data_IF_036750842326
#
_entry.id   IF_036750842326
#
_cell.length_a   1.000
_cell.length_b   1.000
_cell.length_c   1.000
_cell.angle_alpha   90.00
_cell.angle_beta   90.00
_cell.angle_gamma   90.00
#
_symmetry.space_group_name_H-M   'P 1'
#
loop_
_entity.id
_entity.type
_entity.pdbx_description
1 polymer ?
#
# COMPACT_ATOMS: atom_id res chain seq x y z
N UNK A 1 -4.17 12.09 -18.21
CA UNK A 1 -4.47 11.07 -17.70
C UNK A 1 -5.48 10.96 -17.02
N UNK A 2 -6.53 9.93 -16.64
CA UNK A 2 -8.12 9.44 -15.98
C UNK A 2 -7.59 8.03 -16.20
N UNK A 3 -7.28 8.19 -14.50
CA UNK A 3 -7.46 6.91 -14.16
C UNK A 3 -8.61 6.01 -13.26
N UNK A 4 -9.68 5.37 -13.61
CA UNK A 4 -10.21 4.89 -12.88
C UNK A 4 -10.13 3.68 -11.77
N UNK A 5 -10.23 3.78 -10.64
CA UNK A 5 -9.19 2.95 -9.72
C UNK A 5 -10.90 2.73 -9.05
N UNK A 6 -11.62 0.72 -9.18
CA UNK A 6 -12.46 0.72 -8.25
C UNK A 6 -11.95 0.08 -7.45
N UNK A 7 -12.18 0.98 -6.04
CA UNK A 7 -11.70 0.67 -4.37
C UNK A 7 -13.14 0.18 -3.85
N UNK A 8 -12.82 -0.71 -3.11
CA UNK A 8 -13.79 -1.25 -1.98
C UNK A 8 -13.38 -0.19 -0.71
N UNK A 9 -15.13 0.02 -0.58
CA UNK A 9 -15.49 1.09 0.31
C UNK A 9 -14.64 1.45 1.89
N UNK A 10 -14.21 -0.06 1.92
CA UNK A 10 -13.44 -0.02 2.89
C UNK A 10 -11.91 1.10 3.04
N UNK A 11 -11.18 0.33 2.35
CA UNK A 11 -10.03 0.57 1.82
C UNK A 11 -9.93 2.00 1.01
N UNK A 12 -11.12 2.85 0.33
CA UNK A 12 -11.45 3.91 0.26
C UNK A 12 -11.29 4.99 1.08
N UNK A 13 -12.07 4.83 2.68
CA UNK A 13 -12.01 5.32 3.74
C UNK A 13 -10.46 5.17 4.72
N UNK A 14 -10.18 4.44 4.77
CA UNK A 14 -8.67 4.34 4.94
C UNK A 14 -7.93 5.42 4.51
N UNK A 15 -7.56 5.31 2.93
CA UNK A 15 -7.06 6.07 2.38
C UNK A 15 -7.25 7.76 2.31
N UNK A 16 -8.71 7.99 2.66
CA UNK A 16 -9.27 9.52 2.55
C UNK A 16 -8.73 9.74 4.10
N UNK A 17 -8.89 8.94 4.73
CA UNK A 17 -8.22 9.53 6.22
C UNK A 17 -6.62 9.67 6.26
N UNK A 18 -5.69 8.93 5.78
CA UNK A 18 -4.49 8.73 5.45
C UNK A 18 -3.69 10.25 4.91
N UNK A 19 -4.52 10.59 3.58
CA UNK A 19 -4.76 11.50 2.96
C UNK A 19 -4.79 13.10 3.45
N UNK A 20 -6.05 12.59 4.29
CA UNK A 20 -6.58 14.10 5.24
C UNK A 20 -5.43 14.35 6.57
N UNK A 21 -4.79 13.47 7.13
CA UNK A 21 -3.84 13.12 8.11
C UNK A 21 -2.60 14.25 7.30
N UNK A 22 -2.35 13.64 5.69
CA UNK A 22 -1.07 14.62 5.57
C UNK A 22 -1.08 15.90 4.57
N UNK A 23 -2.85 16.31 4.56
CA UNK A 23 -3.29 17.55 4.09
C UNK A 23 -3.15 17.39 2.54
N UNK A 24 -3.47 15.96 2.54
CA UNK A 24 -3.65 15.74 0.40
C UNK A 24 -5.00 15.80 0.78
N UNK A 25 -4.99 15.63 -1.06
CA UNK A 25 -6.57 14.75 -1.20
C UNK A 25 -6.43 13.76 -1.83
N UNK A 26 -7.42 12.64 -1.73
CA UNK A 26 -7.22 11.50 -2.07
C UNK A 26 -6.64 11.22 -3.12
N UNK A 27 -6.76 11.96 -4.36
CA UNK A 27 -6.14 11.70 -5.98
C UNK A 27 -4.77 12.20 -5.64
N UNK A 28 -3.96 12.75 -4.85
CA UNK A 28 -2.69 13.15 -4.82
C UNK A 28 -2.30 12.01 -4.07
N UNK A 29 -3.03 11.25 -2.83
CA UNK A 29 -2.49 10.60 -1.86
C UNK A 29 -2.22 8.86 -2.94
N UNK A 30 -3.30 9.00 -3.62
CA UNK A 30 -3.38 7.46 -4.51
C UNK A 30 -2.21 7.93 -5.50
N UNK A 31 -1.88 9.20 -6.03
CA UNK A 31 -0.62 9.16 -6.99
C UNK A 31 0.62 8.98 -6.10
N UNK A 32 0.76 9.55 -5.27
CA UNK A 32 1.91 9.40 -4.41
C UNK A 32 1.86 8.29 -3.97
N UNK A 33 0.72 7.01 -3.27
CA UNK A 33 1.05 5.57 -3.02
C UNK A 33 1.36 5.04 -4.43
N UNK A 34 0.58 4.99 -5.53
CA UNK A 34 1.10 4.57 -7.19
C UNK A 34 2.93 5.04 -7.17
N UNK A 35 3.14 6.12 -7.18
CA UNK A 35 4.53 6.16 -8.05
C UNK A 35 5.36 6.12 -6.81
N UNK A 36 5.17 6.05 -5.43
CA UNK A 36 6.15 5.58 -3.92
C UNK A 36 6.03 3.90 -4.00
N UNK A 37 4.89 3.18 -4.87
CA UNK A 37 5.22 1.90 -5.32
C UNK A 37 6.32 1.33 -5.79
N UNK A 38 7.51 1.04 -5.01
CA UNK A 38 8.53 0.12 -5.50
C UNK A 38 8.47 -0.75 -5.44
N UNK A 39 7.74 -1.48 -6.76
CA UNK A 39 7.69 -2.80 -7.38
C UNK A 39 8.97 -3.21 -6.85
N UNK A 40 8.83 -4.32 -5.80
CA UNK A 40 9.55 -5.16 -5.14
C UNK A 40 10.42 -5.62 -6.16
N UNK A 41 11.34 -4.92 -5.87
CA UNK A 41 12.79 -5.20 -6.85
C UNK A 41 13.25 -6.25 -7.04
N UNK A 42 12.60 -7.29 -5.40
CA UNK A 42 13.33 -8.51 -5.70
C UNK A 42 11.84 -9.30 -4.86
N UNK A 43 10.88 -9.57 -5.69
CA UNK A 43 9.85 -10.19 -4.62
C UNK A 43 10.27 -11.21 -4.50
N UNK A 44 9.27 -12.14 -3.08
CA UNK A 44 9.47 -12.94 -2.45
C UNK A 44 9.40 -13.82 -3.28
N UNK A 45 10.01 -15.15 -3.77
CA UNK A 45 9.87 -16.03 -4.95
C UNK A 45 9.33 -17.72 -4.07
N UNK A 46 9.63 -17.58 -2.84
CA UNK A 46 9.11 -18.57 -1.90
C UNK A 46 8.13 -18.48 -0.93
N UNK A 47 7.08 -19.54 -0.99
CA UNK A 47 6.67 -19.29 0.34
C UNK A 47 7.44 -18.82 1.67
N UNK A 48 8.43 -19.59 2.03
CA UNK A 48 9.58 -18.94 3.27
C UNK A 48 9.83 -17.65 3.18
N UNK A 49 10.71 -16.86 2.08
CA UNK A 49 10.77 -15.97 1.62
C UNK A 49 9.34 -14.65 2.06
N UNK A 50 8.36 -15.40 1.84
CA UNK A 50 6.80 -14.36 1.88
C UNK A 50 6.46 -14.20 3.42
N UNK A 51 7.06 -15.31 4.10
CA UNK A 51 6.82 -15.12 5.93
C UNK A 51 7.83 -14.02 6.41
N UNK A 52 9.33 -14.40 5.45
CA UNK A 52 9.95 -13.48 5.76
C UNK A 52 10.30 -11.99 5.66
N UNK A 53 9.85 -11.97 4.70
CA UNK A 53 9.17 -10.52 4.13
C UNK A 53 8.27 -9.46 4.55
N UNK A 54 7.22 -10.76 5.04
CA UNK A 54 6.15 -9.81 5.92
C UNK A 54 6.53 -9.55 7.55
N UNK A 55 7.60 -10.43 7.90
CA UNK A 55 8.12 -10.08 9.02
C UNK A 55 8.87 -8.91 9.34
N UNK A 56 9.48 -9.29 8.19
CA UNK A 56 10.56 -7.76 8.39
C UNK A 56 9.88 -6.47 8.14
N UNK A 57 8.78 -6.68 7.50
CA UNK A 57 7.87 -5.28 7.39
C UNK A 57 6.69 -5.11 8.33
N UNK A 58 6.80 -6.00 9.24
CA UNK A 58 5.88 -5.60 10.56
C UNK A 58 4.59 -5.85 10.27
N UNK A 59 4.28 -6.80 9.26
CA UNK A 59 2.51 -7.21 8.11
C UNK A 59 2.29 -8.33 9.46
N UNK A 60 3.00 -9.34 10.11
CA UNK A 60 3.05 -10.38 10.33
C UNK A 60 4.01 -10.15 11.90
N UNK A 61 3.38 -10.67 13.27
CA UNK A 61 4.42 -10.91 14.37
C UNK A 61 3.88 -12.43 14.66
N UNK A 62 5.69 -12.58 14.80
CA UNK A 62 5.58 -14.81 15.72
C UNK A 62 5.35 -14.12 17.25
N UNK A 63 4.36 -15.09 18.10
CA UNK A 63 4.14 -14.29 19.23
C UNK A 63 5.08 -15.34 19.70
#
# INVERSE_FOLDING_TARGET
MNINLDLPPDLEKELCNEASQLNLTLSEYILRVLTVRQVLVNPPKTGAELVAYWQNEGVINYK
#
